data_IF_236105049825
#
_entry.id   IF_236105049825
#
_cell.length_a   1.000
_cell.length_b   1.000
_cell.length_c   1.000
_cell.angle_alpha   90.00
_cell.angle_beta   90.00
_cell.angle_gamma   90.00
#
_symmetry.space_group_name_H-M   'P 1'
#
loop_
_entity.id
_entity.type
_entity.pdbx_description
1 polymer ?
#
# COMPACT_ATOMS: atom_id res chain seq x y z
N UNK A 1 13.02 -53.80 -26.61
CA UNK A 1 14.34 -53.05 -28.03
C UNK A 1 13.43 -51.47 -28.24
N UNK A 2 13.96 -50.52 -28.06
CA UNK A 2 14.99 -49.62 -28.13
C UNK A 2 14.86 -48.56 -27.91
N UNK A 3 15.84 -48.47 -26.90
CA UNK A 3 16.90 -47.33 -27.45
C UNK A 3 16.70 -45.55 -27.71
N UNK A 4 17.01 -45.13 -26.81
CA UNK A 4 18.03 -43.89 -26.59
C UNK A 4 18.50 -43.24 -27.60
N UNK A 5 18.44 -42.12 -28.22
CA UNK A 5 19.13 -41.42 -29.16
C UNK A 5 18.62 -40.16 -29.42
N UNK A 6 18.66 -38.86 -28.39
CA UNK A 6 18.54 -37.30 -29.25
C UNK A 6 19.31 -36.41 -28.27
N UNK A 7 20.41 -36.82 -27.80
CA UNK A 7 21.10 -35.71 -27.13
C UNK A 7 22.51 -35.48 -28.29
N UNK A 8 22.03 -34.63 -29.09
CA UNK A 8 23.44 -33.27 -29.80
C UNK A 8 22.28 -32.34 -30.34
N UNK A 9 22.29 -31.78 -29.65
CA UNK A 9 22.46 -30.08 -30.54
C UNK A 9 22.80 -29.28 -29.14
N UNK A 10 24.15 -28.57 -29.65
CA UNK A 10 24.64 -27.33 -28.78
C UNK A 10 23.38 -26.01 -28.81
N UNK A 11 22.25 -26.33 -28.19
CA UNK A 11 21.25 -25.43 -28.17
C UNK A 11 21.96 -24.94 -26.88
N UNK A 12 22.41 -23.77 -26.77
CA UNK A 12 22.48 -22.45 -25.98
C UNK A 12 21.65 -22.34 -25.19
N UNK A 13 21.69 -23.12 -23.55
CA UNK A 13 21.44 -23.23 -22.51
C UNK A 13 20.26 -21.47 -22.04
N UNK A 14 20.53 -20.87 -22.94
CA UNK A 14 19.65 -19.79 -22.06
C UNK A 14 20.18 -18.85 -20.72
N UNK A 15 21.57 -19.43 -20.41
CA UNK A 15 22.08 -18.93 -19.18
C UNK A 15 23.02 -17.45 -19.52
N UNK A 16 22.59 -16.56 -19.46
CA UNK A 16 23.60 -15.75 -19.36
C UNK A 16 23.39 -15.39 -17.34
N UNK A 17 24.60 -15.63 -17.07
CA UNK A 17 25.03 -15.46 -16.13
C UNK A 17 25.06 -13.98 -15.37
N UNK A 18 24.22 -13.27 -16.68
CA UNK A 18 24.49 -11.69 -16.66
C UNK A 18 23.49 -11.61 -15.15
N UNK A 19 23.85 -10.55 -14.37
CA UNK A 19 22.69 -10.46 -13.09
C UNK A 19 21.09 -9.71 -13.49
N UNK A 20 19.91 -10.30 -13.15
CA UNK A 20 18.76 -9.62 -13.55
C UNK A 20 18.82 -7.75 -12.86
N UNK A 21 17.85 -7.01 -14.27
CA UNK A 21 18.49 -5.88 -14.19
C UNK A 21 17.54 -4.87 -12.57
N UNK A 22 16.71 -6.17 -12.33
CA UNK A 22 15.40 -5.34 -10.74
C UNK A 22 15.82 -6.10 -9.39
N UNK A 23 15.96 -7.49 -9.75
CA UNK A 23 16.65 -8.24 -8.55
C UNK A 23 17.88 -8.60 -8.43
N UNK A 24 18.97 -8.25 -9.24
CA UNK A 24 20.75 -9.03 -9.19
C UNK A 24 21.27 -9.83 -9.90
N UNK A 25 19.89 -10.84 -9.38
CA UNK A 25 19.84 -12.51 -9.14
C UNK A 25 20.08 -12.84 -10.59
N UNK A 26 21.45 -13.63 -11.12
CA UNK A 26 21.81 -14.52 -11.83
C UNK A 26 20.85 -15.70 -11.70
N UNK A 27 21.05 -16.40 -13.45
CA UNK A 27 20.26 -17.31 -13.86
C UNK A 27 21.01 -18.36 -12.65
N UNK A 28 22.23 -18.71 -12.48
CA UNK A 28 22.68 -19.84 -11.64
C UNK A 28 22.34 -19.11 -9.82
N UNK A 29 21.91 -18.11 -9.54
CA UNK A 29 21.70 -17.81 -8.02
C UNK A 29 20.17 -18.24 -8.40
N UNK A 30 19.38 -17.78 -8.96
CA UNK A 30 17.89 -18.57 -9.13
C UNK A 30 17.74 -19.62 -9.18
N UNK A 31 18.33 -20.60 -9.81
CA UNK A 31 18.52 -21.99 -9.80
C UNK A 31 18.90 -22.64 -8.24
N UNK A 32 20.14 -22.14 -7.86
CA UNK A 32 20.11 -22.77 -6.41
C UNK A 32 19.40 -22.28 -5.00
N UNK A 33 18.71 -21.35 -5.30
CA UNK A 33 17.36 -21.21 -4.40
C UNK A 33 16.24 -21.77 -4.70
N UNK A 34 16.08 -22.29 -6.08
CA UNK A 34 15.02 -23.21 -6.25
C UNK A 34 15.28 -24.33 -5.77
N UNK A 35 16.15 -25.04 -6.45
CA UNK A 35 16.76 -26.51 -5.86
C UNK A 35 16.68 -26.60 -3.94
N UNK A 36 17.69 -25.79 -3.92
CA UNK A 36 17.73 -25.80 -2.35
C UNK A 36 16.57 -25.69 -1.32
N UNK A 37 15.29 -24.95 -2.00
CA UNK A 37 14.17 -24.92 -1.46
C UNK A 37 13.37 -25.96 -0.98
N UNK A 38 13.39 -27.32 -2.28
CA UNK A 38 13.07 -28.43 -2.51
C UNK A 38 13.58 -29.18 -1.04
N UNK A 39 14.32 -29.27 -0.34
CA UNK A 39 14.75 -29.37 1.33
C UNK A 39 13.81 -28.92 1.94
N UNK A 40 13.30 -27.90 2.09
CA UNK A 40 12.72 -26.96 3.58
C UNK A 40 10.54 -27.88 3.16
N UNK A 41 10.82 -28.05 1.71
CA UNK A 41 9.37 -28.42 0.85
C UNK A 41 9.09 -29.85 1.32
N UNK A 42 10.10 -30.63 1.62
CA UNK A 42 10.30 -31.99 2.14
C UNK A 42 8.93 -32.22 3.70
N UNK A 43 8.93 -31.06 4.42
CA UNK A 43 8.17 -31.22 5.06
C UNK A 43 8.10 -29.74 5.85
N UNK A 44 7.07 -29.07 5.02
CA UNK A 44 7.07 -27.36 4.90
C UNK A 44 6.18 -27.20 6.66
N UNK A 45 5.54 -27.94 6.89
CA UNK A 45 4.74 -27.44 8.84
C UNK A 45 5.75 -27.80 9.55
N UNK A 46 6.78 -28.54 9.78
CA UNK A 46 8.14 -28.55 10.57
C UNK A 46 9.61 -27.63 10.72
N UNK A 47 9.24 -27.45 8.99
CA UNK A 47 10.60 -26.00 8.79
C UNK A 47 9.89 -25.05 9.41
N UNK A 48 8.53 -24.27 8.97
CA UNK A 48 8.15 -23.39 9.60
C UNK A 48 7.67 -23.15 10.87
N UNK A 49 7.62 -24.51 11.85
CA UNK A 49 7.78 -24.53 13.12
C UNK A 49 9.07 -24.35 13.59
N UNK A 50 10.32 -24.84 13.21
CA UNK A 50 11.51 -24.95 13.67
C UNK A 50 11.81 -22.91 13.20
N UNK A 51 11.52 -22.46 12.18
CA UNK A 51 11.70 -20.96 11.94
C UNK A 51 10.81 -20.19 12.55
N UNK A 52 9.77 -20.44 13.03
CA UNK A 52 9.35 -19.53 14.33
C UNK A 52 9.47 -19.62 15.61
N UNK A 53 9.66 -21.23 15.61
CA UNK A 53 10.33 -21.34 17.13
C UNK A 53 12.09 -20.46 17.34
N UNK A 54 12.54 -20.39 15.98
CA UNK A 54 13.77 -19.75 16.41
C UNK A 54 13.55 -18.22 16.32
N UNK A 55 12.63 -17.63 15.52
CA UNK A 55 12.06 -16.42 15.62
C UNK A 55 11.48 -15.75 17.03
N UNK A 56 10.64 -16.90 17.75
CA UNK A 56 10.53 -16.48 18.88
C UNK A 56 11.42 -16.55 20.18
N UNK A 57 12.64 -17.23 19.81
CA UNK A 57 13.67 -17.79 20.75
C UNK A 57 14.60 -16.16 20.24
N UNK A 58 15.17 -15.57 19.72
CA UNK A 58 15.61 -14.50 18.97
C UNK A 58 14.95 -13.46 19.60
N UNK A 59 13.65 -13.09 19.43
CA UNK A 59 12.42 -12.14 19.31
C UNK A 59 11.29 -12.32 19.97
N UNK A 60 11.39 -12.43 21.94
CA UNK A 60 10.28 -13.04 22.34
C UNK A 60 9.00 -12.10 22.25
N UNK A 61 8.99 -10.99 22.46
CA UNK A 61 8.13 -9.81 22.05
C UNK A 61 7.38 -9.90 20.69
N UNK A 62 7.95 -11.03 19.77
CA UNK A 62 6.54 -11.05 18.77
C UNK A 62 5.28 -11.67 19.32
N UNK A 63 5.93 -12.82 19.86
CA UNK A 63 4.93 -14.06 19.95
C UNK A 63 3.01 -13.45 20.11
N UNK A 64 3.62 -12.15 21.19
CA UNK A 64 2.17 -11.04 21.40
C UNK A 64 1.35 -11.19 19.87
N UNK A 65 1.79 -10.91 19.10
CA UNK A 65 0.93 -9.94 17.43
C UNK A 65 0.65 -11.59 16.83
N UNK A 66 0.94 -13.01 17.12
CA UNK A 66 -0.26 -13.94 16.73
C UNK A 66 -1.21 -14.50 17.42
N UNK A 67 -1.77 -15.15 16.79
CA UNK A 67 -3.60 -15.65 17.40
C UNK A 67 -3.51 -16.60 18.32
N UNK A 68 -2.45 -17.16 18.10
CA UNK A 68 -1.90 -17.71 19.49
C UNK A 68 -0.71 -17.76 20.87
N UNK A 69 -1.04 -16.64 20.81
CA UNK A 69 -0.39 -15.89 21.74
C UNK A 69 -0.21 -16.04 23.37
N UNK A 70 -1.43 -17.12 23.10
CA UNK A 70 -2.36 -17.99 24.31
C UNK A 70 -1.46 -19.02 24.74
N UNK A 71 -0.29 -19.81 23.70
CA UNK A 71 -0.13 -21.33 23.75
C UNK A 71 1.07 -20.99 24.27
N UNK A 72 2.21 -21.18 25.24
CA UNK A 72 3.18 -21.97 26.00
C UNK A 72 4.34 -22.64 25.06
N UNK A 73 5.49 -21.50 24.94
CA UNK A 73 6.22 -21.90 24.09
C UNK A 73 6.72 -23.65 24.09
N UNK A 74 6.72 -24.07 25.30
CA UNK A 74 6.49 -25.66 25.16
C UNK A 74 5.44 -27.03 24.47
N UNK A 75 4.78 -25.78 24.17
CA UNK A 75 3.52 -26.69 23.81
C UNK A 75 3.45 -26.33 21.74
N UNK A 76 4.25 -25.25 21.22
CA UNK A 76 4.13 -24.69 19.94
C UNK A 76 4.58 -25.87 19.11
N UNK A 77 5.01 -27.12 19.16
CA UNK A 77 5.68 -27.94 18.17
C UNK A 77 4.53 -28.89 17.98
N UNK A 78 3.55 -28.89 18.97
CA UNK A 78 2.45 -29.51 19.15
C UNK A 78 1.01 -29.40 19.04
N UNK A 79 0.84 -27.52 19.13
CA UNK A 79 -0.35 -27.36 19.56
C UNK A 79 -0.22 -27.10 17.24
N UNK A 80 -1.93 -26.96 17.19
CA UNK A 80 -2.49 -27.13 15.51
C UNK A 80 -2.77 -25.82 15.11
N UNK A 81 -2.94 -24.85 15.90
CA UNK A 81 -3.05 -22.71 15.60
C UNK A 81 -1.56 -22.78 15.10
N UNK A 82 -0.91 -22.99 15.94
CA UNK A 82 0.65 -22.62 15.85
C UNK A 82 1.08 -23.29 14.09
N UNK A 83 1.12 -24.82 14.28
CA UNK A 83 1.90 -25.38 13.30
C UNK A 83 0.61 -24.98 11.95
N UNK A 84 -0.24 -24.68 11.92
CA UNK A 84 -0.89 -24.38 10.33
C UNK A 84 -0.41 -22.60 9.96
N UNK A 85 0.20 -22.05 11.11
CA UNK A 85 0.72 -20.36 10.78
C UNK A 85 1.86 -20.64 10.45
N UNK A 86 2.35 -21.45 11.06
CA UNK A 86 4.00 -22.20 10.65
C UNK A 86 3.87 -22.10 9.15
N UNK A 87 2.62 -23.27 8.48
CA UNK A 87 3.15 -23.99 7.49
C UNK A 87 2.65 -22.70 6.04
N UNK A 88 2.12 -22.23 6.81
CA UNK A 88 1.34 -20.70 5.80
C UNK A 88 2.57 -19.84 5.74
N UNK A 89 3.47 -19.74 6.50
CA UNK A 89 4.56 -18.48 6.13
C UNK A 89 5.13 -19.45 5.61
N UNK A 90 5.93 -21.39 5.36
CA UNK A 90 6.52 -21.45 4.52
C UNK A 90 5.87 -21.46 2.54
N UNK A 91 4.39 -21.59 2.46
CA UNK A 91 4.08 -21.14 1.25
C UNK A 91 3.90 -20.20 1.12
N UNK A 92 4.07 -18.99 2.13
CA UNK A 92 4.23 -17.51 1.24
C UNK A 92 5.27 -17.56 0.89
N UNK A 93 6.54 -18.08 1.55
CA UNK A 93 8.04 -17.52 0.97
C UNK A 93 8.45 -18.66 -0.08
N UNK A 94 7.23 -19.60 -0.31
CA UNK A 94 7.63 -20.59 -1.96
C UNK A 94 6.83 -19.44 -3.01
N UNK A 95 5.92 -18.28 -2.74
CA UNK A 95 5.95 -17.51 -3.49
C UNK A 95 6.55 -16.63 -4.12
N UNK A 96 7.66 -16.39 -3.17
CA UNK A 96 9.05 -16.20 -4.01
C UNK A 96 9.57 -16.58 -5.14
N UNK A 97 10.00 -18.21 -4.49
CA UNK A 97 10.70 -18.63 -5.19
C UNK A 97 9.91 -19.25 -6.39
N UNK A 98 8.61 -19.19 -6.97
CA UNK A 98 7.70 -19.15 -7.56
C UNK A 98 7.77 -18.13 -8.82
N UNK A 99 8.01 -17.10 -7.95
CA UNK A 99 8.08 -15.85 -8.83
C UNK A 99 9.41 -15.52 -9.26
N UNK A 100 10.85 -15.90 -8.89
CA UNK A 100 11.99 -15.54 -9.28
C UNK A 100 12.03 -15.10 -10.71
N UNK A 101 11.33 -15.44 -11.66
CA UNK A 101 11.54 -15.49 -13.49
C UNK A 101 10.60 -13.94 -13.52
N UNK A 102 9.45 -14.06 -12.69
CA UNK A 102 8.71 -12.36 -13.14
C UNK A 102 8.41 -11.44 -11.99
N UNK A 103 9.69 -10.39 -12.35
CA UNK A 103 9.64 -9.26 -11.61
C UNK A 103 8.23 -8.60 -11.38
N UNK A 104 7.60 -8.49 -11.95
CA UNK A 104 6.39 -7.89 -12.06
C UNK A 104 5.46 -8.39 -10.72
N UNK A 105 5.12 -9.67 -10.80
CA UNK A 105 4.29 -10.60 -10.08
C UNK A 105 5.11 -10.82 -8.85
N UNK A 106 6.27 -10.84 -8.58
CA UNK A 106 7.04 -10.61 -7.51
C UNK A 106 7.15 -9.16 -6.72
N UNK A 107 7.32 -8.45 -6.93
CA UNK A 107 7.16 -6.78 -6.66
C UNK A 107 5.47 -7.18 -5.74
N UNK A 108 4.46 -7.22 -6.57
CA UNK A 108 3.63 -7.02 -6.13
C UNK A 108 2.98 -8.25 -4.90
N UNK A 109 3.29 -8.78 -5.09
CA UNK A 109 3.38 -10.43 -4.24
C UNK A 109 3.60 -9.51 -3.00
N UNK A 110 4.74 -9.18 -2.83
CA UNK A 110 5.83 -8.60 -1.61
C UNK A 110 5.33 -7.13 -1.35
N UNK A 111 5.15 -6.20 -2.01
CA UNK A 111 3.75 -4.86 -1.53
C UNK A 111 3.24 -5.41 -0.61
N UNK A 112 2.04 -6.49 -1.46
CA UNK A 112 0.94 -7.01 -1.25
C UNK A 112 1.06 -7.56 0.78
N UNK A 113 2.14 -8.30 0.58
CA UNK A 113 3.02 -9.29 1.97
C UNK A 113 3.10 -8.11 2.98
N UNK A 114 3.40 -7.17 2.73
CA UNK A 114 4.08 -5.82 3.91
C UNK A 114 2.90 -5.47 3.98
N UNK A 115 2.01 -4.34 2.79
CA UNK A 115 1.03 -3.77 3.21
C UNK A 115 -0.33 -4.33 4.01
N UNK A 116 -0.49 -5.81 4.07
CA UNK A 116 -1.40 -6.39 4.55
C UNK A 116 -1.24 -6.76 6.35
N UNK A 117 0.15 -6.83 6.60
CA UNK A 117 0.86 -6.48 7.95
C UNK A 117 0.92 -5.58 8.57
N UNK A 118 0.28 -4.61 8.32
CA UNK A 118 0.22 -3.09 8.63
C UNK A 118 -0.66 -3.14 9.96
N UNK A 119 -2.48 -4.02 9.60
CA UNK A 119 -3.17 -3.65 10.34
C UNK A 119 -3.13 -4.53 11.89
N UNK A 120 -2.32 -5.53 11.97
CA UNK A 120 -1.50 -6.50 12.75
C UNK A 120 -0.30 -5.99 13.97
N UNK A 121 -0.41 -4.60 13.54
CA UNK A 121 0.92 -3.61 14.17
C UNK A 121 2.08 -4.37 14.11
N UNK A 122 2.48 -5.16 12.88
CA UNK A 122 3.71 -6.20 12.30
C UNK A 122 4.95 -4.29 11.79
N UNK A 123 5.78 -4.38 12.07
CA UNK A 123 6.97 -3.31 11.78
C UNK A 123 7.85 -3.79 10.92
N UNK A 124 8.85 -2.88 10.35
CA UNK A 124 9.65 -3.19 9.26
C UNK A 124 10.58 -4.04 10.06
N UNK A 125 11.19 -3.51 11.50
CA UNK A 125 11.91 -4.38 12.11
C UNK A 125 11.66 -5.51 12.34
N UNK A 126 10.13 -6.40 12.47
CA UNK A 126 9.94 -7.44 12.93
C UNK A 126 10.21 -8.17 11.30
N UNK A 127 10.00 -7.89 9.82
CA UNK A 127 10.61 -8.60 8.94
C UNK A 127 12.12 -8.79 8.39
N UNK A 128 12.63 -7.09 9.43
CA UNK A 128 14.23 -7.49 9.24
C UNK A 128 14.91 -8.31 10.26
N UNK A 129 14.00 -8.70 11.27
CA UNK A 129 14.48 -9.76 12.09
C UNK A 129 14.27 -10.88 11.84
N UNK A 130 12.94 -11.17 11.10
CA UNK A 130 12.29 -12.63 9.97
C UNK A 130 13.41 -12.87 9.05
N UNK A 131 14.08 -12.14 8.42
CA UNK A 131 14.78 -12.10 7.15
C UNK A 131 16.34 -12.54 8.12
N UNK A 132 16.49 -12.42 8.94
CA UNK A 132 17.77 -12.43 9.73
C UNK A 132 17.70 -14.03 10.52
N UNK A 133 16.87 -14.25 11.29
CA UNK A 133 16.62 -15.59 11.63
C UNK A 133 16.29 -16.25 10.69
N UNK A 134 15.56 -16.55 8.88
CA UNK A 134 15.44 -17.29 8.14
C UNK A 134 17.09 -17.44 7.49
N UNK A 135 17.93 -16.90 7.62
CA UNK A 135 19.54 -16.83 6.96
C UNK A 135 20.12 -17.44 8.11
N UNK A 136 20.08 -17.20 9.34
CA UNK A 136 20.63 -18.57 10.50
C UNK A 136 20.55 -19.70 10.40
N UNK A 137 18.81 -19.59 10.33
CA UNK A 137 18.44 -21.39 9.91
C UNK A 137 18.85 -21.81 8.73
N UNK A 138 18.67 -21.30 7.55
CA UNK A 138 19.34 -21.51 6.43
C UNK A 138 20.69 -22.06 6.31
N UNK A 139 21.52 -21.15 7.20
CA UNK A 139 22.84 -21.78 7.84
C UNK A 139 23.46 -22.69 7.99
N UNK A 140 22.20 -23.62 8.72
CA UNK A 140 22.79 -24.83 9.15
C UNK A 140 21.76 -25.67 8.56
N UNK A 141 21.33 -25.76 7.34
CA UNK A 141 20.65 -26.57 6.32
C UNK A 141 21.05 -26.80 4.79
N UNK A 142 22.02 -25.85 4.32
CA UNK A 142 22.26 -24.99 2.94
C UNK A 142 23.85 -25.07 3.01
N UNK A 143 24.53 -24.88 1.76
CA UNK A 143 25.66 -25.07 1.15
C UNK A 143 26.07 -23.49 1.62
N UNK A 144 27.03 -23.01 1.43
CA UNK A 144 27.31 -21.99 1.46
C UNK A 144 26.84 -20.86 0.22
N UNK A 145 27.18 -21.51 -0.56
CA UNK A 145 26.49 -21.03 -2.66
C UNK A 145 25.35 -20.78 -1.83
N UNK A 146 24.09 -22.00 -1.37
CA UNK A 146 23.09 -21.62 -1.78
C UNK A 146 22.77 -20.49 -0.20
N UNK A 147 23.33 -20.53 0.67
CA UNK A 147 22.70 -19.78 1.57
C UNK A 147 23.32 -17.64 1.00
N UNK A 148 24.65 -17.93 0.22
CA UNK A 148 24.88 -16.46 -0.56
C UNK A 148 23.61 -16.31 -1.62
N UNK A 149 23.28 -16.62 -2.28
CA UNK A 149 21.95 -17.33 -2.89
C UNK A 149 20.50 -16.21 -2.26
N UNK A 150 20.04 -16.98 -1.23
CA UNK A 150 19.36 -17.06 -0.28
C UNK A 150 19.38 -15.43 -0.11
N UNK A 151 20.74 -14.74 0.66
CA UNK A 151 20.94 -13.71 1.01
C UNK A 151 20.56 -12.64 0.40
N UNK A 152 21.17 -12.67 -0.78
CA UNK A 152 20.80 -11.66 -1.91
C UNK A 152 19.41 -11.36 -2.72
N UNK A 153 18.58 -12.83 -2.69
CA UNK A 153 17.78 -12.90 -3.13
C UNK A 153 16.60 -12.51 -1.77
N UNK A 154 16.89 -12.81 -0.33
CA UNK A 154 15.69 -11.55 0.52
C UNK A 154 16.20 -10.47 1.23
N UNK A 155 17.50 -9.79 0.65
CA UNK A 155 17.81 -8.32 0.69
C UNK A 155 16.96 -7.45 -0.56
N UNK A 156 16.64 -8.38 -1.77
CA UNK A 156 15.70 -7.83 -2.57
C UNK A 156 14.37 -7.72 -1.98
N UNK A 157 13.90 -9.10 -2.06
CA UNK A 157 12.67 -9.52 -1.53
C UNK A 157 11.98 -8.63 -0.27
N UNK A 158 12.77 -8.44 0.98
CA UNK A 158 12.24 -7.82 1.98
C UNK A 158 12.26 -6.54 1.77
N UNK A 159 13.03 -6.26 1.38
CA UNK A 159 13.52 -4.64 0.92
C UNK A 159 11.92 -4.17 0.43
N UNK A 160 11.27 -4.98 -0.23
CA UNK A 160 10.22 -4.96 -1.11
C UNK A 160 8.85 -5.11 -0.08
N UNK A 161 9.01 -5.72 0.56
CA UNK A 161 8.05 -6.05 1.64
C UNK A 161 8.01 -4.72 2.44
N UNK A 162 9.12 -4.41 3.32
CA UNK A 162 9.16 -2.67 3.76
C UNK A 162 8.94 -1.83 3.29
N UNK A 163 8.82 -1.81 2.28
CA UNK A 163 8.48 -0.81 0.93
C UNK A 163 6.82 -0.67 1.31
N UNK A 164 6.31 -1.78 0.94
CA UNK A 164 4.97 -2.14 1.28
C UNK A 164 4.54 -1.89 2.74
N UNK A 165 4.96 -1.93 3.23
CA UNK A 165 4.58 -1.38 5.22
C UNK A 165 4.91 -0.18 5.32
N UNK A 166 5.72 0.70 4.39
CA UNK A 166 6.45 1.91 4.61
C UNK A 166 5.22 2.57 3.37
N UNK A 167 4.88 1.78 2.23
CA UNK A 167 4.05 2.98 1.90
C UNK A 167 2.76 2.83 2.58
N UNK A 168 1.98 2.44 3.07
CA UNK A 168 0.59 2.53 4.12
C UNK A 168 1.14 3.36 5.03
N UNK A 169 2.28 3.08 5.63
CA UNK A 169 2.70 4.37 6.87
C UNK A 169 2.57 5.50 6.34
N UNK A 170 3.22 5.90 5.02
CA UNK A 170 3.03 7.49 3.89
C UNK A 170 2.08 7.45 3.81
N UNK A 171 1.34 6.47 3.54
CA UNK A 171 -0.26 6.38 3.33
C UNK A 171 -1.24 7.06 4.42
N UNK A 172 -0.94 6.46 5.71
CA UNK A 172 -1.67 7.45 6.98
C UNK A 172 -0.92 8.05 7.49
N UNK A 173 0.30 8.01 7.34
CA UNK A 173 1.00 9.41 7.31
C UNK A 173 0.70 10.51 6.87
N UNK A 174 0.58 10.82 5.28
CA UNK A 174 -0.09 11.56 4.51
C UNK A 174 -1.59 11.82 4.70
N UNK A 175 -1.90 10.33 5.40
CA UNK A 175 -3.44 10.77 5.45
C UNK A 175 -3.46 11.31 7.02
N UNK A 176 -2.34 11.42 8.24
CA UNK A 176 -2.32 12.22 9.26
C UNK A 176 -1.98 13.44 9.24
N UNK A 177 -1.01 14.13 8.12
CA UNK A 177 0.01 14.85 8.02
C UNK A 177 -1.09 15.48 7.31
N UNK A 178 -1.97 15.14 5.90
CA UNK A 178 -3.04 15.59 5.23
C UNK A 178 -4.21 15.37 6.25
N UNK A 179 -4.36 14.88 7.08
CA UNK A 179 -5.37 15.10 8.71
C UNK A 179 -4.66 16.43 8.99
N UNK A 180 -4.73 18.08 7.99
CA UNK A 180 -5.14 19.26 8.35
C UNK A 180 -5.87 18.85 10.03
N UNK A 181 -5.77 19.64 11.00
CA UNK A 181 -6.33 20.08 12.16
C UNK A 181 -7.78 20.48 11.50
N UNK A 182 -8.52 18.78 10.81
CA UNK A 182 -9.60 19.16 9.77
C UNK A 182 -10.99 20.05 10.87
N UNK A 183 -10.81 19.98 12.42
CA UNK A 183 -11.92 20.56 12.90
C UNK A 183 -11.41 22.07 13.43
N UNK A 184 -10.37 22.73 12.95
CA UNK A 184 -9.84 23.78 13.28
C UNK A 184 -10.41 24.26 11.89
N UNK A 185 -10.16 23.60 10.45
CA UNK A 185 -9.89 24.40 9.35
C UNK A 185 -11.06 24.32 8.41
N UNK A 186 -11.68 23.31 8.88
CA UNK A 186 -13.64 23.40 8.35
C UNK A 186 -13.96 24.69 8.34
N UNK A 187 -14.14 25.45 9.24
CA UNK A 187 -14.46 26.56 9.55
C UNK A 187 -14.38 27.83 8.72
N UNK A 188 -13.01 27.34 8.37
CA UNK A 188 -12.57 28.53 6.95
C UNK A 188 -13.21 28.12 5.57
N UNK A 189 -14.14 26.99 5.27
CA UNK A 189 -15.14 27.22 4.47
C UNK A 189 -15.60 27.95 4.31
N UNK A 190 -16.24 28.79 5.19
CA UNK A 190 -17.36 29.75 4.96
C UNK A 190 -16.75 31.02 4.25
N UNK A 191 -15.47 31.13 4.57
CA UNK A 191 -15.14 31.91 3.54
C UNK A 191 -15.45 32.04 1.99
N UNK A 192 -15.62 30.65 0.95
CA UNK A 192 -16.64 31.10 0.07
C UNK A 192 -17.83 31.22 -0.23
N UNK A 193 -18.92 31.65 1.03
CA UNK A 193 -20.17 32.22 1.39
C UNK A 193 -20.03 33.66 1.46
N UNK A 194 -18.81 34.04 2.43
CA UNK A 194 -18.20 35.64 2.16
C UNK A 194 -18.19 36.13 1.13
N UNK A 195 -17.36 35.40 0.08
CA UNK A 195 -16.90 36.20 -1.63
C UNK A 195 -18.08 35.93 -2.12
N UNK A 196 -19.33 34.69 -1.92
CA UNK A 196 -19.79 34.35 -3.35
C UNK A 196 -21.06 33.78 -2.34
N UNK A 197 -21.71 34.98 -1.72
CA UNK A 197 -23.06 34.71 -0.89
C UNK A 197 -24.15 33.92 -1.91
N UNK A 198 -24.54 34.27 -2.95
CA UNK A 198 -25.27 33.43 -3.78
C UNK A 198 -25.53 31.84 -3.48
N UNK A 199 -24.27 31.34 -3.72
CA UNK A 199 -24.18 30.03 -3.37
C UNK A 199 -24.65 29.25 -1.85
N UNK A 200 -24.91 30.12 -0.58
CA UNK A 200 -25.04 29.63 0.27
C UNK A 200 -26.80 29.45 -0.26
N UNK A 201 -27.41 29.62 -1.03
CA UNK A 201 -28.84 29.01 -1.65
C UNK A 201 -29.13 27.78 -2.04
N UNK A 202 -27.99 27.50 -2.39
CA UNK A 202 -27.80 25.90 -2.57
C UNK A 202 -28.08 24.68 -1.55
N UNK A 203 -28.08 25.50 -0.45
CA UNK A 203 -27.92 24.88 0.82
C UNK A 203 -28.45 24.61 1.96
N UNK A 204 -28.98 23.46 2.69
CA UNK A 204 -30.17 23.34 3.57
C UNK A 204 -30.08 24.14 4.58
N UNK A 205 -28.73 25.37 4.53
CA UNK A 205 -28.55 26.26 5.46
C UNK A 205 -28.83 27.69 5.31
N UNK A 206 -29.27 27.66 4.33
CA UNK A 206 -29.36 29.14 3.04
C UNK A 206 -29.83 30.43 4.67
N UNK A 207 -30.44 30.13 5.01
CA UNK A 207 -31.79 30.89 6.14
C UNK A 207 -30.11 31.09 7.11
N UNK A 208 -29.02 31.08 7.52
CA UNK A 208 -28.57 30.69 8.75
C UNK A 208 -27.32 32.34 8.54
N UNK A 209 -27.18 33.25 9.63
CA UNK A 209 -26.17 34.62 9.83
C UNK A 209 -24.78 33.83 9.22
N UNK A 210 -24.20 34.36 8.51
CA UNK A 210 -22.59 33.64 8.16
C UNK A 210 -22.10 33.40 9.19
N UNK A 211 -22.11 34.78 10.44
CA UNK A 211 -21.51 34.48 11.47
C UNK A 211 -21.65 32.71 12.55
N UNK A 212 -23.10 32.63 12.43
CA UNK A 212 -23.46 31.04 12.79
C UNK A 212 -23.25 29.89 11.60
N UNK A 213 -22.64 30.37 10.45
CA UNK A 213 -22.26 28.92 9.90
C UNK A 213 -21.09 28.11 10.87
N UNK A 214 -20.41 28.70 11.27
CA UNK A 214 -19.04 27.99 12.12
C UNK A 214 -19.94 26.45 13.39
N UNK A 215 -20.96 26.93 13.88
CA UNK A 215 -21.48 26.16 14.65
C UNK A 215 -22.69 25.63 14.03
N UNK A 216 -22.98 25.68 13.00
CA UNK A 216 -23.92 24.72 12.14
C UNK A 216 -23.83 23.41 11.82
N UNK A 217 -24.49 22.63 12.54
CA UNK A 217 -24.08 20.90 12.59
C UNK A 217 -24.36 20.39 10.89
N UNK A 218 -24.90 21.63 9.74
CA UNK A 218 -25.64 20.77 8.91
C UNK A 218 -23.95 21.20 8.17
N UNK A 219 -23.65 22.75 8.02
CA UNK A 219 -22.65 22.94 7.53
C UNK A 219 -20.98 22.14 7.58
N UNK A 220 -21.20 22.26 9.04
CA UNK A 220 -19.93 21.40 9.49
C UNK A 220 -19.74 20.20 8.92
N UNK A 221 -20.85 19.41 8.57
CA UNK A 221 -21.13 17.58 7.90
C UNK A 221 -20.84 17.68 6.77
N UNK A 222 -21.58 18.76 6.05
CA UNK A 222 -21.00 19.55 4.79
C UNK A 222 -19.68 19.29 4.28
N UNK A 223 -18.79 20.29 5.08
CA UNK A 223 -17.69 20.37 4.82
C UNK A 223 -16.66 19.17 5.42
N UNK A 224 -17.00 18.37 6.10
CA UNK A 224 -16.56 17.07 6.48
C UNK A 224 -16.66 15.96 5.87
N UNK A 225 -17.63 15.79 4.62
CA UNK A 225 -18.10 15.69 3.48
C UNK A 225 -16.88 15.72 2.48
N UNK A 226 -17.11 16.83 1.97
CA UNK A 226 -16.16 18.20 1.03
C UNK A 226 -14.86 16.89 1.48
N UNK A 227 -14.28 16.75 3.27
CA UNK A 227 -13.00 16.85 2.99
C UNK A 227 -13.05 15.24 2.75
N UNK A 228 -13.67 14.32 3.25
CA UNK A 228 -13.34 13.08 2.52
C UNK A 228 -13.40 12.83 1.17
N UNK A 229 -14.02 13.03 0.47
CA UNK A 229 -14.20 13.52 -0.93
C UNK A 229 -12.95 13.91 -1.09
N UNK A 230 -12.41 14.88 -0.63
CA UNK A 230 -10.90 15.56 -1.19
C UNK A 230 -9.43 14.28 -1.01
N UNK A 231 -9.98 13.56 0.22
CA UNK A 231 -8.60 12.72 0.75
C UNK A 231 -8.97 11.59 -0.11
N UNK A 232 -10.15 11.56 -0.51
CA UNK A 232 -10.09 9.55 -1.24
C UNK A 232 -10.04 10.46 -2.98
N UNK A 233 -9.80 11.63 -2.94
CA UNK A 233 -8.99 11.73 -4.73
C UNK A 233 -7.86 11.81 -4.61
N UNK A 234 -7.21 12.33 -3.40
CA UNK A 234 -5.67 12.73 -3.18
C UNK A 234 -5.42 11.15 -3.04
N UNK A 235 -5.81 10.33 -2.55
CA UNK A 235 -5.11 8.73 -2.05
C UNK A 235 -4.83 8.17 -3.30
N UNK A 236 -5.71 8.87 -4.37
CA UNK A 236 -5.92 7.59 -5.67
C UNK A 236 -5.21 8.53 -6.83
N UNK A 237 -4.58 9.41 -6.19
CA UNK A 237 -4.00 10.43 -7.02
C UNK A 237 -2.68 9.53 -8.68
N UNK A 238 -2.51 8.59 -7.47
CA UNK A 238 -1.37 7.71 -8.49
C UNK A 238 -2.52 6.50 -9.42
N UNK A 239 -3.87 6.39 -9.28
CA UNK A 239 -4.39 5.04 -10.20
C UNK A 239 -5.48 6.40 -10.99
N UNK A 240 -4.87 6.61 -12.27
CA UNK A 240 -5.92 7.30 -12.93
C UNK A 240 -7.35 7.33 -13.52
N UNK A 241 -7.58 5.68 -13.27
CA UNK A 241 -9.16 4.90 -13.78
C UNK A 241 -9.92 5.20 -12.48
N UNK A 242 -9.30 5.11 -11.63
CA UNK A 242 -10.30 5.49 -10.14
C UNK A 242 -10.54 6.36 -9.74
N UNK A 243 -9.25 7.55 -10.31
CA UNK A 243 -9.11 9.12 -10.10
C UNK A 243 -10.26 9.65 -10.67
N UNK A 244 -10.25 9.30 -11.89
CA UNK A 244 -11.31 9.87 -12.92
C UNK A 244 -12.32 9.87 -12.76
N UNK A 245 -13.16 8.16 -12.02
CA UNK A 245 -14.57 7.45 -11.88
C UNK A 245 -14.68 8.80 -10.22
N UNK A 246 -13.51 8.94 -9.34
CA UNK A 246 -14.42 9.51 -8.05
C UNK A 246 -14.42 10.67 -8.23
N UNK A 247 -13.90 11.70 -9.63
CA UNK A 247 -14.31 13.07 -9.80
C UNK A 247 -15.37 12.95 -10.97
N UNK A 248 -15.82 12.01 -11.85
CA UNK A 248 -17.14 11.73 -12.40
C UNK A 248 -18.00 11.78 -11.53
N UNK A 249 -17.97 11.04 -10.07
CA UNK A 249 -19.07 10.68 -9.31
C UNK A 249 -19.57 11.46 -8.15
N UNK A 250 -18.04 12.74 -7.72
CA UNK A 250 -18.51 13.79 -7.11
C UNK A 250 -19.06 14.97 -8.13
N UNK A 251 -18.88 15.22 -9.69
CA UNK A 251 -19.46 16.25 -10.18
C UNK A 251 -20.96 15.49 -10.80
N UNK A 252 -21.00 14.92 -10.57
CA UNK A 252 -22.70 14.17 -10.75
C UNK A 252 -23.54 14.20 -9.78
N UNK A 253 -23.11 14.25 -8.88
CA UNK A 253 -23.65 14.89 -7.20
C UNK A 253 -23.86 16.36 -7.33
N UNK A 254 -22.89 17.04 -7.87
CA UNK A 254 -23.01 18.18 -7.69
C UNK A 254 -24.17 19.23 -8.92
N UNK A 255 -24.33 18.08 -10.06
CA UNK A 255 -25.28 18.55 -11.26
C UNK A 255 -26.28 18.52 -10.49
N UNK A 256 -26.89 17.71 -9.76
CA UNK A 256 -28.28 17.43 -9.40
C UNK A 256 -28.45 18.36 -8.49
N UNK A 257 -27.84 18.73 -7.91
CA UNK A 257 -27.86 20.41 -6.81
C UNK A 257 -28.26 21.70 -7.66
N UNK A 258 -28.22 21.58 -9.01
CA UNK A 258 -27.75 23.18 -10.01
C UNK A 258 -26.29 23.55 -9.44
N UNK A 259 -25.55 22.94 -9.09
CA UNK A 259 -24.46 23.87 -8.78
C UNK A 259 -23.39 24.41 -10.05
N UNK A 260 -23.52 25.83 -10.00
CA UNK A 260 -22.79 26.37 -11.37
C UNK A 260 -21.46 26.33 -11.81
N UNK A 261 -20.98 25.99 -12.47
CA UNK A 261 -19.96 25.60 -13.05
C UNK A 261 -18.49 26.59 -12.35
N UNK A 262 -18.97 28.24 -12.56
CA UNK A 262 -17.59 29.00 -11.82
C UNK A 262 -17.55 28.63 -10.44
N UNK A 263 -18.69 27.73 -10.04
CA UNK A 263 -18.61 27.48 -8.41
C UNK A 263 -16.90 26.64 -7.95
N UNK A 264 -17.17 25.70 -8.90
CA UNK A 264 -15.80 24.73 -8.76
C UNK A 264 -14.65 25.16 -8.91
N UNK A 265 -14.56 26.85 -9.78
CA UNK A 265 -13.34 27.39 -9.69
C UNK A 265 -13.05 28.30 -8.53
N UNK A 266 -14.02 28.61 -7.68
CA UNK A 266 -14.28 29.46 -6.44
C UNK A 266 -13.64 28.73 -5.29
N UNK A 267 -14.35 28.05 -5.41
CA UNK A 267 -14.28 26.86 -4.54
C UNK A 267 -12.45 26.27 -4.09
N UNK A 268 -12.26 25.90 -5.60
CA UNK A 268 -10.36 25.81 -5.68
C UNK A 268 -9.67 26.65 -4.98
N UNK A 269 -10.17 28.28 -5.11
CA UNK A 269 -9.62 28.86 -4.84
C UNK A 269 -9.90 29.09 -3.30
N UNK A 270 -11.00 29.08 -2.80
CA UNK A 270 -10.61 28.99 -0.84
C UNK A 270 -10.02 27.43 -0.66
N UNK A 271 -10.09 26.74 -1.57
CA UNK A 271 -9.52 24.82 -0.78
C UNK A 271 -8.00 25.72 -1.20
N UNK A 272 -7.13 26.06 -1.95
CA UNK A 272 -6.08 26.58 -2.24
C UNK A 272 -4.88 27.68 -1.18
N UNK A 273 -6.22 28.56 -0.37
CA UNK A 273 -5.91 29.61 0.41
C UNK A 273 -6.21 29.17 1.64
N UNK A 274 -6.79 27.79 1.74
CA UNK A 274 -6.43 27.05 3.04
C UNK A 274 -5.04 26.84 3.44
N UNK A 275 -5.34 25.25 2.31
CA UNK A 275 -3.74 24.35 2.31
C UNK A 275 -2.89 24.92 2.20
N UNK A 276 -2.70 26.20 1.71
CA UNK A 276 -1.32 27.10 1.37
C UNK A 276 -0.42 27.46 2.62
N UNK A 277 -1.63 27.90 3.38
CA UNK A 277 -1.24 28.15 5.02
C UNK A 277 0.04 27.43 5.57
N UNK A 278 -0.29 26.06 5.21
CA UNK A 278 0.34 24.94 6.06
C UNK A 278 1.76 24.18 4.61
N UNK A 279 1.39 25.17 3.76
CA UNK A 279 2.82 24.29 2.84
C UNK A 279 3.48 25.40 2.19
N UNK A 280 4.76 24.66 2.04
CA UNK A 280 6.39 25.58 1.33
C UNK A 280 5.40 25.80 -0.33
N UNK A 281 6.37 26.86 -1.05
CA UNK A 281 5.71 27.20 -2.45
C UNK A 281 5.79 26.27 -3.25
N UNK A 282 6.90 24.81 -2.98
CA UNK A 282 6.63 23.71 -4.34
C UNK A 282 5.51 23.09 -4.22
N UNK A 283 5.23 22.95 -2.91
CA UNK A 283 4.20 21.97 -2.53
C UNK A 283 2.20 23.18 -3.22
N UNK A 284 2.75 24.30 -2.63
CA UNK A 284 1.41 24.94 -3.37
C UNK A 284 1.36 25.08 -4.61
N UNK A 285 2.23 24.88 -5.72
CA UNK A 285 2.14 24.59 -6.96
C UNK A 285 1.91 23.59 -7.32
N UNK A 286 2.40 22.58 -6.58
CA UNK A 286 1.85 20.60 -7.26
C UNK A 286 0.08 20.96 -6.75
N UNK A 287 -0.21 21.51 -5.01
CA UNK A 287 -1.45 21.10 -5.17
C UNK A 287 -2.14 22.44 -6.22
N UNK A 288 -1.76 23.83 -6.64
CA UNK A 288 -2.79 24.23 -8.06
C UNK A 288 -3.11 23.35 -9.10
N UNK A 289 -2.06 22.52 -9.30
CA UNK A 289 -1.60 22.17 -10.07
C UNK A 289 -3.13 20.76 -10.44
N UNK A 290 -3.04 20.33 -9.34
CA UNK A 290 -3.47 18.99 -9.41
C UNK A 290 -4.80 19.41 -9.05
N UNK A 291 -5.27 20.36 -8.45
CA UNK A 291 -6.84 21.01 -8.22
C UNK A 291 -7.81 21.32 -9.70
N UNK A 292 -6.14 22.39 -10.60
CA UNK A 292 -6.85 22.51 -12.03
C UNK A 292 -7.30 21.26 -12.96
N UNK A 293 -6.27 20.74 -12.73
CA UNK A 293 -7.09 18.94 -13.04
C UNK A 293 -8.07 18.62 -12.83
N UNK A 294 -8.40 18.26 -11.21
CA UNK A 294 -9.21 17.74 -10.91
C UNK A 294 -10.87 18.36 -11.24
N UNK A 295 -10.69 19.92 -11.13
CA UNK A 295 -12.06 20.59 -11.65
C UNK A 295 -12.07 20.74 -12.76
N UNK A 296 -11.50 20.57 -13.90
CA UNK A 296 -11.58 20.28 -15.59
C UNK A 296 -12.14 19.62 -15.70
N UNK A 297 -11.71 18.31 -15.12
CA UNK A 297 -12.09 16.44 -15.22
C UNK A 297 -13.88 17.16 -14.55
N UNK A 298 -14.32 17.85 -13.57
CA UNK A 298 -15.53 17.97 -13.04
C UNK A 298 -16.55 18.80 -13.84
N UNK A 299 -15.66 20.02 -14.46
CA UNK A 299 -16.81 21.08 -15.39
C UNK A 299 -17.12 19.87 -16.75
N UNK A 300 -16.23 19.07 -17.14
CA UNK A 300 -16.62 18.58 -18.17
C UNK A 300 -17.04 17.56 -18.02
N UNK A 301 -17.57 17.05 -17.28
CA UNK A 301 -18.10 16.23 -17.02
C UNK A 301 -19.86 16.73 -16.70
N UNK A 302 -19.67 17.86 -15.69
CA UNK A 302 -21.08 18.30 -15.52
C UNK A 302 -21.75 19.13 -16.78
N UNK A 303 -20.98 19.64 -17.85
CA UNK A 303 -21.55 20.29 -19.08
C UNK A 303 -22.23 18.80 -19.71
N UNK A 304 -21.08 18.25 -19.57
CA UNK A 304 -21.48 16.92 -20.44
C UNK A 304 -22.94 16.23 -19.78
N UNK A 305 -23.59 16.05 -18.71
CA UNK A 305 -24.11 15.61 -17.74
C UNK A 305 -24.98 16.61 -17.96
N UNK A 306 -25.70 17.74 -17.98
CA UNK A 306 -26.70 18.16 -18.33
C UNK A 306 -27.17 18.76 -19.55
N UNK A 307 -26.33 18.24 -20.63
CA UNK A 307 -26.40 18.14 -21.86
C UNK A 307 -27.20 16.92 -22.89
N UNK A 308 -26.79 16.06 -21.87
CA UNK A 308 -27.63 14.55 -21.58
C UNK A 308 -29.23 14.79 -20.93
#
# INVERSE_FOLDING_TARGET
MGTVLSYITPANSGRSDDPDPVTGLTSKEKYLVRTSWAKIMKNPADSGVALLCLLFERHPEYVQLFPFSDVPPSEFKTNVRFRAHANSVVYALSSIVDALNDNNLLVQILTKTGSSHVPRHVTADAFIHLKEVTIELFSTIFKADEVAAWKKTFEVAFSVIIQGIETVFMTNKNIKIKRLDYQKEIGKMQILFEKHPEYQQLFPFKNLRREELKTSNKFRAHCISVMYALTCIVENVSEPLILEQLLIKQSTSHVLRNVPDQAYWDIKTVILSIVASSMNPSEVFVWEKFLKFAFRIMVATAEETRNN
#
